data_IF_353423850340
#
_entry.id   IF_353423850340
#
_cell.length_a   1.000
_cell.length_b   1.000
_cell.length_c   1.000
_cell.angle_alpha   90.00
_cell.angle_beta   90.00
_cell.angle_gamma   90.00
#
_symmetry.space_group_name_H-M   'P 1'
#
loop_
_entity.id
_entity.type
_entity.pdbx_description
1 polymer ?
#
# COMPACT_ATOMS: atom_id res chain seq x y z
N UNK A 1 1.23 -0.01 7.54
CA UNK A 1 0.49 0.01 9.07
C UNK A 1 1.51 -1.20 10.15
N UNK A 2 2.13 -2.50 9.69
CA UNK A 2 2.53 -3.17 10.16
C UNK A 2 3.76 -2.66 11.21
N UNK A 3 4.16 -1.85 10.47
CA UNK A 3 5.90 -0.97 10.94
C UNK A 3 5.61 -0.17 12.26
N UNK A 4 4.12 0.74 12.02
CA UNK A 4 3.54 1.63 12.61
C UNK A 4 3.44 0.73 14.01
N UNK A 5 2.95 -0.66 13.73
CA UNK A 5 2.05 -1.29 14.95
C UNK A 5 3.06 -1.80 15.82
N UNK A 6 4.33 -1.94 15.26
CA UNK A 6 5.21 -2.95 15.49
C UNK A 6 6.18 -2.18 16.47
N UNK A 7 6.45 -0.55 15.72
CA UNK A 7 7.26 0.44 16.74
C UNK A 7 6.66 1.12 18.11
N UNK A 8 5.20 1.13 18.18
CA UNK A 8 4.67 1.02 19.53
C UNK A 8 4.24 0.03 20.58
N UNK A 9 4.59 -1.49 19.68
CA UNK A 9 4.68 -2.32 20.73
C UNK A 9 6.34 -2.29 21.48
N UNK A 10 7.10 -1.28 20.84
CA UNK A 10 8.38 -1.23 21.30
C UNK A 10 9.48 -2.02 20.66
N UNK A 11 9.41 -2.35 19.12
CA UNK A 11 9.96 -2.96 18.37
C UNK A 11 11.31 -2.32 17.65
N UNK A 12 12.41 -2.54 17.37
CA UNK A 12 12.88 -1.19 16.89
C UNK A 12 12.57 -2.28 15.23
N UNK A 13 11.74 -1.17 14.27
CA UNK A 13 11.32 -1.60 13.29
C UNK A 13 11.79 -0.23 12.15
N UNK A 14 12.03 -1.07 11.09
CA UNK A 14 12.74 -0.65 9.59
C UNK A 14 11.40 -0.92 8.78
N UNK A 15 10.97 -0.17 7.82
CA UNK A 15 9.94 0.44 6.75
C UNK A 15 10.99 0.16 5.79
N UNK A 16 10.69 -0.54 4.33
CA UNK A 16 11.60 -0.49 3.24
C UNK A 16 10.27 -0.33 2.63
N UNK A 17 10.89 0.78 1.81
CA UNK A 17 10.20 1.03 1.00
C UNK A 17 10.29 1.61 -0.44
N UNK A 18 9.87 0.92 -1.70
CA UNK A 18 10.34 0.95 -3.06
C UNK A 18 9.86 2.51 -3.83
N UNK A 19 9.41 3.35 -3.64
CA UNK A 19 8.66 4.18 -3.80
C UNK A 19 9.07 4.92 -2.93
N UNK A 20 8.66 6.52 -3.45
CA UNK A 20 8.97 7.56 -2.83
C UNK A 20 7.93 8.00 -1.66
N UNK A 21 6.84 7.40 -1.67
CA UNK A 21 5.82 7.21 -1.22
C UNK A 21 5.10 6.72 -0.15
N UNK A 22 4.42 6.83 1.62
CA UNK A 22 4.25 5.43 1.83
C UNK A 22 2.80 5.23 1.34
N UNK A 23 2.44 4.08 1.86
CA UNK A 23 1.13 3.72 1.47
C UNK A 23 0.71 2.99 0.30
N UNK A 24 1.48 2.56 -0.39
CA UNK A 24 1.45 1.71 -1.53
C UNK A 24 0.08 2.13 -2.40
N UNK A 25 -1.03 1.09 -2.05
CA UNK A 25 -2.28 1.38 -3.01
C UNK A 25 -3.19 2.85 -2.97
N UNK A 26 -3.13 3.08 -1.59
CA UNK A 26 -3.65 4.31 -1.27
C UNK A 26 -3.27 5.31 -1.09
N UNK A 27 -1.83 5.59 -2.17
CA UNK A 27 -0.83 6.84 -1.93
C UNK A 27 -0.35 6.84 -3.65
N UNK A 28 0.86 6.16 -3.86
CA UNK A 28 1.70 6.27 -4.96
C UNK A 28 0.50 5.40 -6.16
N UNK A 29 0.23 4.68 -5.90
CA UNK A 29 -1.08 4.13 -6.94
C UNK A 29 -2.43 4.28 -7.44
N UNK A 30 -2.42 5.60 -6.90
CA UNK A 30 -3.71 6.63 -6.68
C UNK A 30 -4.84 6.71 -6.46
N UNK A 31 -5.08 4.64 -5.76
CA UNK A 31 -6.24 4.24 -5.30
C UNK A 31 -6.33 4.84 -3.88
N UNK A 32 -7.33 6.49 -3.75
CA UNK A 32 -7.05 6.85 -2.79
C UNK A 32 -8.66 6.66 -1.97
N UNK A 33 -9.22 5.67 -2.19
CA UNK A 33 -10.56 5.38 -1.65
C UNK A 33 -10.55 4.28 -0.95
N UNK A 34 -10.53 4.30 0.12
CA UNK A 34 -11.28 3.29 1.26
C UNK A 34 -12.53 2.57 1.32
N UNK A 35 -12.35 1.22 0.88
CA UNK A 35 -13.58 0.18 1.14
C UNK A 35 -14.15 -0.26 2.18
N UNK A 36 -15.12 -1.13 2.35
CA UNK A 36 -15.37 -1.46 3.50
C UNK A 36 -16.26 -0.69 4.56
N UNK A 37 -15.74 -1.24 6.38
CA UNK A 37 -16.20 -1.16 6.50
C UNK A 37 -15.94 0.91 7.35
N UNK A 38 -16.17 1.48 6.84
CA UNK A 38 -15.33 2.88 6.88
C UNK A 38 -15.85 3.16 8.58
N UNK A 39 -16.83 2.80 8.90
CA UNK A 39 -17.72 3.27 10.53
C UNK A 39 -16.63 2.79 11.59
N UNK A 40 -15.46 2.13 11.41
CA UNK A 40 -14.95 1.15 12.12
C UNK A 40 -14.30 2.51 13.21
N UNK A 41 -14.13 2.69 14.36
CA UNK A 41 -13.16 4.02 14.43
C UNK A 41 -12.11 3.54 15.46
N UNK A 42 -11.84 2.08 15.64
CA UNK A 42 -10.47 1.62 15.69
C UNK A 42 -9.69 1.24 15.27
N UNK A 43 -8.23 1.20 16.04
CA UNK A 43 -6.65 0.61 15.45
C UNK A 43 -6.28 1.96 14.38
N UNK A 44 -5.36 1.63 13.69
CA UNK A 44 -4.22 2.22 13.18
C UNK A 44 -5.17 2.80 11.67
N UNK A 45 -6.49 2.13 11.34
CA UNK A 45 -7.81 2.47 10.72
C UNK A 45 -8.34 4.13 10.91
N UNK A 46 -8.50 3.55 12.34
CA UNK A 46 -9.34 4.95 12.90
C UNK A 46 -8.31 5.99 13.15
N UNK A 47 -7.55 6.13 13.38
CA UNK A 47 -6.67 7.11 13.32
C UNK A 47 -6.26 7.40 12.04
N UNK A 48 -5.68 6.61 11.58
CA UNK A 48 -5.89 7.47 9.47
C UNK A 48 -6.81 8.34 9.41
N UNK A 49 -7.84 7.47 9.11
CA UNK A 49 -9.58 8.35 8.99
C UNK A 49 -10.06 9.61 10.01
N UNK A 50 -9.21 9.53 11.53
CA UNK A 50 -9.30 10.85 11.94
C UNK A 50 -8.22 11.84 11.39
N UNK A 51 -6.93 11.44 11.57
CA UNK A 51 -6.53 12.64 10.98
C UNK A 51 -6.85 12.82 9.16
N UNK A 52 -7.31 12.42 8.70
CA UNK A 52 -8.19 12.51 7.07
C UNK A 52 -9.38 13.71 7.48
N UNK A 53 -10.02 13.42 8.41
CA UNK A 53 -11.19 14.19 9.00
C UNK A 53 -10.96 15.87 9.54
N UNK A 54 -9.57 15.24 10.07
CA UNK A 54 -9.10 17.15 10.48
C UNK A 54 -8.85 17.89 9.94
N UNK A 55 -8.02 17.11 8.69
CA UNK A 55 -7.43 17.77 7.80
C UNK A 55 -8.52 18.08 6.97
N UNK A 56 -9.75 17.79 6.37
CA UNK A 56 -10.45 17.82 5.31
C UNK A 56 -11.64 19.11 6.00
N UNK A 57 -11.18 18.95 7.62
CA UNK A 57 -12.79 19.93 8.34
C UNK A 57 -13.95 18.61 8.66
N UNK A 58 -13.87 17.58 8.58
CA UNK A 58 -14.89 16.67 9.00
C UNK A 58 -15.08 15.42 7.86
N UNK A 59 -15.95 14.10 8.78
CA UNK A 59 -15.81 13.27 7.84
C UNK A 59 -16.61 13.02 6.30
N UNK A 60 -17.64 14.37 6.76
CA UNK A 60 -18.55 14.37 5.42
C UNK A 60 -17.58 15.14 4.05
N UNK A 61 -16.71 15.52 4.23
CA UNK A 61 -15.98 16.16 3.35
C UNK A 61 -14.89 15.13 2.93
N UNK A 62 -14.86 13.60 3.37
CA UNK A 62 -14.48 12.61 2.63
C UNK A 62 -15.28 12.05 1.47
N UNK A 63 -16.29 12.54 1.69
CA UNK A 63 -17.96 11.29 0.60
C UNK A 63 -17.93 12.27 -0.30
N UNK A 64 -16.45 12.21 -1.41
CA UNK A 64 -16.44 13.37 -2.84
C UNK A 64 -17.52 12.41 -3.58
N UNK A 65 -17.33 11.15 -3.58
CA UNK A 65 -17.43 10.30 -4.75
C UNK A 65 -18.49 9.02 -4.40
N UNK A 66 -18.82 7.99 -5.41
CA UNK A 66 -19.82 7.12 -5.44
C UNK A 66 -18.86 5.59 -4.95
N UNK A 67 -17.95 5.51 -5.10
CA UNK A 67 -17.40 4.24 -4.77
C UNK A 67 -16.55 3.94 -3.69
N UNK A 68 -16.43 4.73 -2.55
CA UNK A 68 -16.07 4.99 -1.08
C UNK A 68 -16.73 6.40 -0.39
N UNK A 69 -17.09 5.85 1.20
CA UNK A 69 -16.91 6.75 2.02
C UNK A 69 -16.01 7.60 2.73
N UNK A 70 -14.79 6.95 2.16
CA UNK A 70 -13.42 7.82 2.75
C UNK A 70 -12.72 7.47 1.87
N UNK A 71 -12.91 9.21 0.75
CA UNK A 71 -11.94 9.80 0.03
C UNK A 71 -11.35 10.98 -0.11
N UNK A 72 -9.83 11.14 -0.24
CA UNK A 72 -9.09 11.72 -0.03
C UNK A 72 -7.51 11.98 -1.09
N UNK A 73 -7.04 12.65 -1.37
CA UNK A 73 -5.69 13.56 -2.35
C UNK A 73 -4.52 12.23 -2.08
N UNK A 74 -4.23 11.45 -3.10
CA UNK A 74 -3.33 10.51 -2.45
C UNK A 74 -2.00 11.50 -1.86
N UNK A 75 -1.68 12.32 -2.07
CA UNK A 75 -0.68 13.03 -1.44
C UNK A 75 -0.73 13.66 -0.24
N UNK A 76 -2.45 13.59 0.63
CA UNK A 76 -2.53 13.92 1.70
C UNK A 76 -2.45 12.57 2.69
N UNK A 77 -2.97 11.48 2.45
CA UNK A 77 -2.77 10.14 2.66
C UNK A 77 -1.37 9.76 2.60
N UNK A 78 -0.27 10.37 1.81
CA UNK A 78 1.00 9.85 2.13
C UNK A 78 1.48 10.71 3.46
N UNK A 79 0.90 12.09 3.63
CA UNK A 79 1.97 13.09 4.03
C UNK A 79 1.30 13.10 5.80
N UNK A 80 -0.41 12.59 5.93
CA UNK A 80 -0.11 12.04 7.01
C UNK A 80 0.35 10.58 7.50
N UNK A 81 0.33 9.67 6.69
CA UNK A 81 1.73 8.12 7.04
C UNK A 81 3.08 8.55 7.14
N UNK A 82 3.62 9.75 6.88
CA UNK A 82 4.69 10.26 7.46
C UNK A 82 4.53 10.92 8.66
N UNK A 83 3.28 11.57 8.79
CA UNK A 83 3.45 12.36 10.63
C UNK A 83 3.28 10.89 11.34
N UNK A 84 2.28 9.91 10.77
CA UNK A 84 1.88 8.77 12.02
C UNK A 84 3.57 7.63 12.20
N UNK A 85 4.23 7.76 11.23
CA UNK A 85 5.74 6.77 11.27
C UNK A 85 6.89 7.74 11.67
N UNK A 86 6.81 9.23 11.75
CA UNK A 86 7.52 10.28 12.20
C UNK A 86 7.28 10.25 13.89
N UNK A 87 6.04 10.14 14.48
CA UNK A 87 5.97 10.00 16.29
C UNK A 87 6.21 8.83 16.85
N UNK A 88 6.83 7.69 15.85
CA UNK A 88 7.30 6.82 16.78
C UNK A 88 9.07 6.80 16.83
N UNK A 89 9.77 7.02 17.53
CA UNK A 89 11.19 7.33 17.72
C UNK A 89 12.30 6.06 17.52
N UNK A 90 11.16 4.60 17.44
CA UNK A 90 11.69 3.14 17.56
C UNK A 90 11.40 3.08 15.75
N UNK A 91 10.80 4.03 14.94
CA UNK A 91 10.61 3.24 13.84
C UNK A 91 11.47 4.08 12.89
N UNK A 92 12.58 3.34 11.85
CA UNK A 92 12.45 4.13 10.27
C UNK A 92 12.28 3.64 9.03
N UNK A 93 12.54 4.49 8.17
CA UNK A 93 11.86 4.12 7.03
C UNK A 93 13.13 4.72 5.85
N UNK A 94 13.17 3.49 4.99
CA UNK A 94 14.16 3.66 4.05
C UNK A 94 13.11 3.56 2.79
N UNK A 95 12.98 4.59 1.72
CA UNK A 95 12.48 5.20 0.64
C UNK A 95 13.74 4.82 -0.55
N UNK A 96 12.71 4.41 -1.24
CA UNK A 96 13.53 3.79 -2.86
C UNK A 96 14.73 2.83 -2.53
N UNK A 97 14.44 1.68 -1.78
CA UNK A 97 14.60 0.67 -1.38
C UNK A 97 14.10 -0.76 -1.56
N UNK A 98 14.59 -1.33 -2.78
CA UNK A 98 14.66 -2.26 -3.48
C UNK A 98 15.16 -3.49 -2.55
N UNK A 99 14.14 -4.95 -2.16
CA UNK A 99 15.20 -5.90 -1.66
C UNK A 99 15.88 -6.50 -2.84
N UNK A 100 16.92 -6.99 -2.97
CA UNK A 100 17.39 -7.87 -3.86
C UNK A 100 17.89 -9.21 -3.29
N UNK A 101 17.95 -8.81 -2.53
CA UNK A 101 17.89 -10.91 -1.57
C UNK A 101 17.86 -10.88 -0.02
N UNK A 102 17.17 -12.02 0.06
CA UNK A 102 16.45 -12.15 1.33
C UNK A 102 17.18 -13.45 2.01
N UNK A 103 17.60 -14.30 2.85
CA UNK A 103 18.09 -15.51 3.33
C UNK A 103 17.52 -15.17 5.16
N UNK A 104 17.28 -16.43 5.25
CA UNK A 104 17.24 -16.80 7.00
C UNK A 104 18.74 -17.34 7.51
N UNK A 105 19.61 -17.23 8.39
CA UNK A 105 20.65 -17.22 8.62
C UNK A 105 20.53 -17.28 10.27
N UNK A 106 20.54 -19.03 10.69
CA UNK A 106 20.71 -19.13 12.36
C UNK A 106 19.25 -18.68 12.43
N UNK A 107 18.71 -17.88 13.23
CA UNK A 107 17.57 -16.91 14.26
C UNK A 107 17.28 -15.63 13.54
N UNK A 108 18.17 -15.12 12.62
CA UNK A 108 17.80 -13.84 11.97
C UNK A 108 17.89 -14.06 10.28
N UNK A 109 17.24 -13.39 9.84
CA UNK A 109 17.07 -12.79 8.25
C UNK A 109 17.88 -11.86 8.01
N UNK A 110 18.69 -12.17 6.77
CA UNK A 110 19.52 -11.56 6.55
C UNK A 110 19.13 -10.65 5.22
N UNK A 111 18.78 -9.22 4.98
CA UNK A 111 18.61 -9.08 3.18
C UNK A 111 19.30 -8.09 2.77
N UNK A 112 19.57 -7.82 1.88
CA UNK A 112 20.30 -7.17 0.93
C UNK A 112 19.41 -6.26 0.18
N UNK A 113 19.49 -4.60 0.22
CA UNK A 113 18.64 -3.83 0.11
C UNK A 113 19.35 -2.34 -0.90
N UNK A 114 19.26 -1.98 -2.38
CA UNK A 114 19.45 -1.97 -2.40
C UNK A 114 18.60 -0.12 -2.45
N UNK A 115 19.33 0.75 -2.23
CA UNK A 115 19.31 2.28 -1.34
C UNK A 115 19.43 2.95 -2.61
N UNK A 116 18.87 3.60 -3.29
CA UNK A 116 18.77 5.08 -4.31
C UNK A 116 19.48 5.88 -3.27
N UNK A 117 20.62 6.46 -4.50
CA UNK A 117 21.76 7.27 -3.98
C UNK A 117 22.76 6.68 -2.79
N UNK A 118 22.59 5.17 -2.07
CA UNK A 118 23.04 4.42 -0.78
C UNK A 118 24.05 4.06 -1.41
N UNK A 119 23.71 3.06 -2.36
CA UNK A 119 24.44 1.23 -2.87
C UNK A 119 23.54 0.16 -2.07
N UNK A 120 24.31 -0.73 -2.01
CA UNK A 120 23.62 -1.74 -1.14
C UNK A 120 23.96 -2.11 0.29
N UNK A 121 22.71 -1.97 0.82
CA UNK A 121 22.97 -2.15 2.60
C UNK A 121 22.29 -3.62 2.86
N UNK A 122 23.06 -3.83 3.86
CA UNK A 122 22.96 -5.20 4.44
C UNK A 122 22.22 -4.91 6.03
N UNK A 123 20.78 -5.46 5.72
CA UNK A 123 20.10 -5.49 7.09
C UNK A 123 19.76 -7.10 7.85
N UNK A 124 19.84 -6.66 9.21
CA UNK A 124 19.68 -7.73 9.69
C UNK A 124 18.39 -7.93 11.07
N UNK A 125 17.49 -8.44 11.13
CA UNK A 125 16.49 -8.43 12.08
C UNK A 125 15.60 -9.76 12.15
N UNK A 126 14.95 -9.98 13.52
CA UNK A 126 14.58 -11.69 13.98
C UNK A 126 13.25 -11.73 13.03
N UNK A 127 12.51 -10.67 13.22
CA UNK A 127 11.27 -10.76 12.15
C UNK A 127 11.41 -10.08 11.05
N UNK A 128 10.75 -10.72 9.97
CA UNK A 128 10.79 -10.42 9.12
C UNK A 128 8.99 -10.45 8.61
N UNK A 129 8.46 -8.96 7.99
CA UNK A 129 6.87 -8.95 7.72
C UNK A 129 6.94 -8.42 6.07
N UNK A 130 6.61 -9.46 4.78
CA UNK A 130 5.65 -9.22 3.67
C UNK A 130 4.92 -8.43 3.77
N UNK A 131 5.13 -7.00 3.27
CA UNK A 131 3.58 -5.99 2.99
C UNK A 131 3.74 -5.87 1.69
N UNK A 132 4.70 -6.30 0.71
CA UNK A 132 4.34 -6.20 -0.86
C UNK A 132 3.02 -6.44 -1.18
N UNK A 133 2.30 -5.96 -2.38
CA UNK A 133 1.18 -5.52 -2.97
C UNK A 133 0.85 -7.43 -3.79
N UNK A 134 2.41 -7.95 -4.13
CA UNK A 134 2.78 -9.06 -4.74
C UNK A 134 3.18 -10.54 -4.46
N UNK A 135 3.18 -10.19 -2.87
CA UNK A 135 3.79 -11.12 -1.97
C UNK A 135 5.59 -11.61 -2.71
N UNK A 136 5.68 -10.67 -2.81
CA UNK A 136 7.68 -10.74 -3.40
C UNK A 136 8.39 -11.51 -2.82
N UNK A 137 8.18 -10.74 -1.54
CA UNK A 137 9.25 -11.52 -0.43
C UNK A 137 8.68 -12.59 -0.06
N UNK A 138 7.80 -13.16 0.04
CA UNK A 138 7.13 -14.90 0.57
C UNK A 138 7.64 -15.72 -0.42
N UNK A 139 7.62 -15.07 -1.66
CA UNK A 139 8.04 -15.91 -3.13
C UNK A 139 9.40 -15.84 -3.44
N UNK A 140 10.21 -15.05 -2.79
CA UNK A 140 11.86 -15.11 -2.49
C UNK A 140 11.79 -16.15 -1.70
N UNK A 141 11.11 -16.03 -0.50
CA UNK A 141 11.71 -17.01 0.70
C UNK A 141 11.21 -18.42 0.48
N UNK A 142 10.46 -19.01 -0.52
CA UNK A 142 10.01 -19.96 -1.42
C UNK A 142 8.82 -20.57 -0.83
N UNK A 143 8.07 -19.82 -0.06
CA UNK A 143 6.38 -19.91 -0.04
C UNK A 143 5.66 -20.38 -0.88
N UNK A 144 5.07 -21.18 -0.81
CA UNK A 144 4.12 -21.62 -2.26
C UNK A 144 2.89 -20.79 -2.13
N UNK A 145 2.61 -20.49 -3.22
CA UNK A 145 1.68 -19.88 -3.73
C UNK A 145 0.55 -19.77 -5.12
N UNK A 146 -0.51 -19.50 -4.75
CA UNK A 146 -1.09 -20.02 -6.77
C UNK A 146 -1.31 -19.02 -6.60
N UNK A 147 -2.04 -19.04 -8.39
CA UNK A 147 -2.09 -18.04 -9.35
C UNK A 147 -3.22 -18.36 -10.07
N UNK A 148 -4.39 -16.90 -10.10
CA UNK A 148 -5.56 -17.42 -10.27
C UNK A 148 -6.40 -17.72 -9.66
N UNK A 149 -7.91 -18.45 -9.95
CA UNK A 149 -8.45 -19.04 -9.26
C UNK A 149 -9.07 -20.74 -8.74
N UNK A 150 -8.94 -20.62 -7.93
CA UNK A 150 -9.01 -22.35 -6.95
C UNK A 150 -10.09 -22.48 -7.24
N UNK A 151 -9.95 -24.06 -7.28
CA UNK A 151 -11.51 -24.71 -7.83
C UNK A 151 -12.62 -25.08 -6.53
N UNK A 152 -13.57 -24.52 -6.83
CA UNK A 152 -14.80 -25.19 -5.60
C UNK A 152 -14.51 -26.50 -4.69
N UNK A 153 -14.04 -27.56 -4.90
CA UNK A 153 -12.90 -28.91 -4.53
C UNK A 153 -12.55 -28.38 -3.06
N UNK A 154 -11.12 -27.19 -3.86
CA UNK A 154 -10.28 -26.76 -2.90
C UNK A 154 -10.50 -25.47 -2.06
N UNK A 155 -11.98 -25.05 -2.47
CA UNK A 155 -12.43 -23.63 -1.18
C UNK A 155 -13.89 -24.21 -0.36
N UNK A 156 -14.22 -25.04 -1.21
CA UNK A 156 -15.49 -25.24 -0.59
C UNK A 156 -16.59 -24.12 -0.66
N UNK A 157 -16.45 -23.58 -1.49
CA UNK A 157 -17.17 -22.50 -1.76
C UNK A 157 -18.18 -22.36 -3.18
N UNK A 158 -19.45 -21.86 -3.38
CA UNK A 158 -20.55 -21.85 -4.27
C UNK A 158 -20.07 -21.12 -5.81
N UNK A 159 -19.94 -20.50 -5.17
CA UNK A 159 -19.44 -19.09 -6.18
C UNK A 159 -17.85 -19.92 -6.90
N UNK A 160 -16.92 -20.83 -6.86
CA UNK A 160 -15.77 -20.55 -7.21
C UNK A 160 -15.93 -21.50 -8.13
N UNK A 161 -14.95 -21.50 -9.25
CA UNK A 161 -15.13 -22.43 -10.60
C UNK A 161 -15.07 -23.82 -10.45
N UNK A 162 -15.80 -24.61 -11.14
CA UNK A 162 -15.43 -26.18 -10.82
C UNK A 162 -13.96 -26.76 -11.21
N UNK A 163 -13.33 -25.93 -11.86
CA UNK A 163 -11.73 -26.16 -11.77
C UNK A 163 -11.06 -25.05 -11.69
N UNK A 164 -9.77 -25.03 -10.94
CA UNK A 164 -8.65 -24.17 -10.90
C UNK A 164 -8.21 -23.50 -12.62
N UNK A 165 -8.05 -22.34 -12.79
CA UNK A 165 -7.77 -21.60 -13.71
C UNK A 165 -6.96 -20.58 -13.48
N UNK A 166 -6.03 -19.91 -14.55
CA UNK A 166 -5.27 -18.80 -14.50
C UNK A 166 -5.41 -17.52 -14.49
N UNK A 167 -6.76 -16.91 -13.94
CA UNK A 167 -7.53 -15.94 -14.42
C UNK A 167 -7.12 -15.13 -13.08
N UNK A 168 -6.47 -13.55 -13.40
CA UNK A 168 -6.17 -13.07 -12.47
C UNK A 168 -6.91 -11.74 -12.50
N UNK A 169 -7.57 -10.75 -11.68
CA UNK A 169 -7.69 -9.50 -11.48
C UNK A 169 -7.16 -8.54 -12.55
N UNK A 170 -7.85 -8.10 -13.62
CA UNK A 170 -7.59 -6.86 -14.71
C UNK A 170 -6.56 -5.54 -13.97
N UNK A 171 -5.66 -5.02 -14.53
CA UNK A 171 -5.49 -3.90 -14.07
C UNK A 171 -5.78 -2.49 -14.37
N UNK A 172 -6.53 -2.18 -13.20
CA UNK A 172 -6.79 -0.71 -13.11
C UNK A 172 -6.32 0.17 -13.20
N UNK A 173 -6.52 1.52 -14.05
CA UNK A 173 -5.62 2.69 -13.78
C UNK A 173 -6.99 3.84 -13.29
N UNK A 174 -5.95 4.26 -12.40
CA UNK A 174 -6.94 5.65 -12.02
C UNK A 174 -6.88 6.91 -11.78
N UNK A 175 -7.92 7.78 -12.37
CA UNK A 175 -7.49 9.47 -12.52
C UNK A 175 -8.47 9.90 -11.32
N UNK A 176 -7.64 11.05 -11.05
CA UNK A 176 -7.43 12.02 -10.07
C UNK A 176 -8.60 13.60 -10.86
N UNK A 177 -10.07 13.15 -10.40
CA UNK A 177 -10.44 14.45 -11.34
C UNK A 177 -10.40 16.15 -10.55
N UNK A 178 -10.57 16.89 -10.90
CA UNK A 178 -10.83 18.21 -10.03
C UNK A 178 -12.03 18.97 -11.21
N UNK A 179 -12.96 19.26 -10.28
CA UNK A 179 -13.66 20.38 -11.02
C UNK A 179 -13.46 21.64 -10.41
N UNK A 180 -13.28 22.33 -11.80
CA UNK A 180 -12.67 24.01 -11.48
C UNK A 180 -14.01 24.95 -11.84
N UNK A 181 -15.41 24.17 -11.97
CA UNK A 181 -16.53 25.54 -12.15
C UNK A 181 -15.93 26.13 -13.44
N UNK A 182 -15.55 26.17 -14.25
CA UNK A 182 -15.10 26.73 -15.57
C UNK A 182 -14.46 25.87 -16.27
N UNK A 183 -14.71 26.08 -17.70
CA UNK A 183 -13.94 25.79 -18.49
C UNK A 183 -12.02 25.42 -18.64
N UNK A 184 -11.33 24.45 -18.68
CA UNK A 184 -9.74 24.42 -18.49
C UNK A 184 -9.70 23.47 -19.43
N UNK A 185 -10.10 23.35 -20.39
CA UNK A 185 -9.96 22.62 -21.43
C UNK A 185 -8.19 23.26 -21.95
N UNK A 186 -7.67 22.09 -22.45
CA UNK A 186 -6.14 22.30 -22.90
C UNK A 186 -6.00 21.97 -24.31
N UNK A 187 -5.29 22.35 -25.34
CA UNK A 187 -4.62 21.77 -26.50
C UNK A 187 -4.91 20.53 -26.63
N UNK A 188 -5.14 19.84 -27.18
CA UNK A 188 -5.09 18.39 -28.03
C UNK A 188 -3.23 18.20 -27.66
N UNK A 189 -2.89 17.10 -27.11
CA UNK A 189 -1.35 16.84 -26.72
C UNK A 189 -0.56 16.22 -28.30
N UNK A 190 0.65 16.70 -28.21
CA UNK A 190 1.57 16.28 -29.24
C UNK A 190 1.14 14.53 -29.56
N UNK A 191 1.08 13.98 -30.36
CA UNK A 191 0.78 12.45 -30.19
C UNK A 191 -0.33 11.75 -29.72
N UNK A 192 -1.18 12.61 -29.48
CA UNK A 192 -2.93 12.02 -28.76
C UNK A 192 -3.74 11.04 -30.18
N UNK A 193 -3.72 10.32 -29.65
CA UNK A 193 -4.87 9.05 -30.63
C UNK A 193 -6.12 9.39 -30.17
N UNK A 194 -7.00 9.56 -30.25
CA UNK A 194 -8.09 9.07 -29.76
C UNK A 194 -9.03 8.11 -29.97
N UNK A 195 -8.13 7.15 -30.59
CA UNK A 195 -8.95 5.52 -31.04
C UNK A 195 -8.90 4.80 -30.12
#
# INVERSE_FOLDING_TARGET
>A
ISGIQSARMGANTLILEESTWLGGMLTSAGVSAVDGNYRLPAGLWGEFKKRLSDYYGGLDSLKTGWVSNVLFEPSVGNKILHEMVAAENNLKVWKQACLEEVKRTGDEWVAKVKVEGQGVKTVRAKVMIDATELGDVAKICGVKYDIGMESRDDTHEDIAPEKKNNIVQDITYVAILKDYGKDVTIPEPEGYDPK
#
